data_IF_409570705291
#
_entry.id   IF_409570705291
#
_cell.length_a   1.000
_cell.length_b   1.000
_cell.length_c   1.000
_cell.angle_alpha   90.00
_cell.angle_beta   90.00
_cell.angle_gamma   90.00
#
_symmetry.space_group_name_H-M   'P 1'
#
loop_
_entity.id
_entity.type
_entity.pdbx_description
1 polymer ?
#
# COMPACT_ATOMS: atom_id res chain seq x y z
N UNK A 1 5.50 -14.12 10.69
CA UNK A 1 5.30 -13.16 9.91
C UNK A 1 6.26 -13.70 8.59
N UNK A 2 5.16 -13.65 7.29
CA UNK A 2 5.71 -13.28 6.13
C UNK A 2 6.77 -12.70 5.80
N UNK A 3 7.87 -12.78 5.38
CA UNK A 3 9.02 -11.68 5.40
C UNK A 3 8.44 -11.24 4.03
N UNK A 4 7.84 -10.73 3.54
CA UNK A 4 7.73 -9.88 2.55
C UNK A 4 8.76 -9.09 1.83
N UNK A 5 9.18 -9.02 0.91
CA UNK A 5 10.51 -8.05 0.03
C UNK A 5 10.05 -6.55 0.53
N UNK A 6 10.21 -5.39 0.09
CA UNK A 6 10.16 -3.93 0.27
C UNK A 6 9.35 -3.49 -1.16
N UNK A 7 9.54 -4.87 -2.27
CA UNK A 7 9.12 -4.39 -3.32
C UNK A 7 7.14 -4.87 -2.76
N UNK A 8 7.51 -5.85 -2.45
CA UNK A 8 5.97 -6.47 -2.35
C UNK A 8 5.06 -5.80 -1.20
N UNK A 9 6.00 -5.29 -0.26
CA UNK A 9 5.32 -4.36 1.10
C UNK A 9 4.50 -3.11 0.35
N UNK A 10 5.29 -2.73 -1.01
CA UNK A 10 4.73 -1.21 -1.29
C UNK A 10 3.99 -1.67 -2.37
N UNK A 11 3.58 -3.25 -3.18
CA UNK A 11 2.73 -3.10 -3.98
C UNK A 11 1.39 -3.48 -2.94
N UNK A 12 1.86 -4.04 -1.84
CA UNK A 12 0.57 -4.24 -0.83
C UNK A 12 -0.43 -3.13 -0.33
N UNK A 13 0.45 -1.86 -0.10
CA UNK A 13 0.36 -1.00 0.39
C UNK A 13 -0.31 0.01 -0.68
N UNK A 14 0.18 0.02 -1.70
CA UNK A 14 -0.51 0.60 -3.08
C UNK A 14 -1.96 -0.34 -3.71
N UNK A 15 -2.43 -1.60 -3.45
CA UNK A 15 -3.40 -1.86 -3.51
C UNK A 15 -4.52 -1.83 -2.58
N UNK A 16 -3.73 -1.76 -1.15
CA UNK A 16 -4.67 -1.11 -0.23
C UNK A 16 -5.17 0.24 -0.18
N UNK A 17 -4.31 1.00 -0.49
CA UNK A 17 -4.58 2.50 -0.79
C UNK A 17 -6.04 2.48 -2.21
N UNK A 18 -6.02 1.64 -2.83
CA UNK A 18 -7.06 1.78 -4.15
C UNK A 18 -8.08 1.03 -3.57
N UNK A 19 -8.27 0.34 -2.16
CA UNK A 19 -9.41 -0.26 -1.24
C UNK A 19 -9.99 0.47 -0.34
N UNK A 20 -8.87 1.06 0.47
CA UNK A 20 -9.51 2.11 1.31
C UNK A 20 -9.50 3.38 1.16
N UNK A 21 -10.11 4.21 1.82
CA UNK A 21 -10.70 5.10 1.50
C UNK A 21 -9.75 6.24 2.05
N UNK A 22 -9.09 5.86 3.04
CA UNK A 22 -8.31 6.55 4.51
C UNK A 22 -7.40 5.88 4.65
N UNK A 23 -6.19 6.46 5.17
CA UNK A 23 -5.10 6.00 6.20
C UNK A 23 -4.94 4.95 6.95
N UNK A 24 -6.25 5.76 8.20
CA UNK A 24 -6.43 4.45 9.63
C UNK A 24 -7.30 3.63 8.97
N UNK A 25 -7.89 3.90 7.92
CA UNK A 25 -8.39 2.26 7.68
C UNK A 25 -7.32 1.44 7.18
N UNK A 26 -6.36 1.76 6.25
CA UNK A 26 -5.72 1.62 5.41
C UNK A 26 -4.54 0.53 6.36
N UNK A 27 -3.86 1.58 7.68
CA UNK A 27 -3.34 0.65 8.39
C UNK A 27 -4.21 -0.08 9.11
N UNK A 28 -4.93 -0.06 9.63
CA UNK A 28 -5.88 -1.21 10.70
C UNK A 28 -6.09 -2.37 9.85
N UNK A 29 -6.24 -2.18 8.66
CA UNK A 29 -6.54 -3.59 7.96
C UNK A 29 -5.09 -4.34 7.46
N UNK A 30 -4.00 -3.52 7.34
CA UNK A 30 -2.47 -3.97 6.58
C UNK A 30 -1.92 -4.65 7.95
N UNK A 31 -2.32 -4.11 9.38
CA UNK A 31 -1.83 -4.34 10.40
C UNK A 31 -1.96 -5.96 10.33
N UNK A 32 -3.01 -7.07 9.97
CA UNK A 32 -2.80 -8.19 9.72
C UNK A 32 -1.68 -8.74 8.76
N UNK A 33 -1.33 -8.06 8.34
CA UNK A 33 -0.37 -8.41 7.16
C UNK A 33 1.24 -8.21 7.44
N UNK A 34 1.47 -6.62 7.88
CA UNK A 34 2.18 -5.90 7.90
C UNK A 34 2.43 -5.51 8.91
N UNK A 35 3.78 -5.19 9.87
CA UNK A 35 4.15 -4.14 10.66
C UNK A 35 3.59 -2.89 10.63
N UNK A 36 2.87 -1.76 11.57
CA UNK A 36 2.95 -0.58 11.48
C UNK A 36 3.78 -0.18 10.83
N UNK A 37 5.03 0.40 11.22
CA UNK A 37 6.12 0.33 10.85
C UNK A 37 6.85 0.14 9.53
N UNK A 38 6.66 -1.17 8.56
CA UNK A 38 6.84 -1.44 7.93
C UNK A 38 5.33 -1.01 6.75
N UNK A 39 4.57 -0.45 7.41
CA UNK A 39 3.34 0.06 6.18
C UNK A 39 3.93 1.71 6.43
N UNK A 40 3.58 2.43 7.13
CA UNK A 40 4.02 3.79 7.23
C UNK A 40 5.57 4.44 6.30
N UNK A 41 6.85 3.28 6.68
CA UNK A 41 7.69 3.42 5.95
C UNK A 41 7.74 2.86 4.02
N UNK A 42 6.44 1.99 3.82
CA UNK A 42 6.33 2.27 2.83
C UNK A 42 5.37 3.13 1.79
N UNK A 43 4.44 3.83 2.65
CA UNK A 43 3.28 5.27 2.65
C UNK A 43 4.90 6.31 2.35
N UNK A 44 5.65 6.34 3.20
CA UNK A 44 6.65 7.27 2.71
C UNK A 44 7.52 7.05 1.41
N UNK A 45 8.05 5.74 1.43
CA UNK A 45 8.74 5.44 0.14
C UNK A 45 7.91 5.78 -1.00
N UNK A 46 6.67 5.22 -1.38
CA UNK A 46 5.67 5.43 -2.32
C UNK A 46 5.12 6.99 -2.67
N UNK A 47 5.12 8.35 -1.43
CA UNK A 47 5.16 9.68 -1.60
C UNK A 47 6.41 9.91 -1.94
N UNK A 48 7.55 10.16 -1.29
CA UNK A 48 9.00 10.35 -2.26
C UNK A 48 9.07 9.76 -3.30
N UNK A 49 8.81 8.29 -4.27
CA UNK A 49 8.83 8.31 -5.45
C UNK A 49 7.42 8.69 -5.89
N UNK A 50 7.15 9.68 -5.91
CA UNK A 50 5.60 10.17 -6.63
C UNK A 50 4.80 9.35 -6.75
N UNK A 51 4.63 7.74 -6.54
CA UNK A 51 4.05 6.71 -7.05
C UNK A 51 2.20 6.99 -6.09
N UNK A 52 2.28 7.41 -5.11
CA UNK A 52 1.31 7.70 -4.63
C UNK A 52 1.01 9.13 -3.77
N UNK A 53 -0.08 10.09 -3.58
CA UNK A 53 0.58 11.71 -3.29
C UNK A 53 -0.93 11.38 -1.90
N UNK A 54 -0.72 12.23 -1.14
CA UNK A 54 -1.47 12.85 0.16
C UNK A 54 -2.57 14.04 -1.07
N UNK A 55 -3.46 13.75 -0.41
CA UNK A 55 -4.69 14.86 -1.43
C UNK A 55 -5.65 15.27 -0.06
N UNK A 56 -5.74 15.09 0.90
CA UNK A 56 -5.80 15.57 2.35
C UNK A 56 -5.46 14.66 3.72
N UNK A 57 -6.02 15.22 4.72
CA UNK A 57 -5.11 15.06 5.81
C UNK A 57 -4.96 13.55 6.06
N UNK A 58 -5.54 12.90 6.24
CA UNK A 58 -5.74 11.27 6.00
C UNK A 58 -6.18 11.04 4.31
N UNK A 59 -6.33 11.29 3.98
CA UNK A 59 -6.19 10.41 2.22
C UNK A 59 -5.31 10.51 1.04
N UNK A 60 -5.01 9.40 1.11
CA UNK A 60 -3.96 8.59 -0.31
C UNK A 60 -4.37 8.21 -1.33
N UNK A 61 -3.49 8.79 -1.95
CA UNK A 61 -4.14 8.44 -3.45
C UNK A 61 -3.18 7.74 -4.80
N UNK A 62 -3.02 6.64 -5.17
CA UNK A 62 -2.31 6.25 -5.95
C UNK A 62 -2.05 6.93 -7.21
N UNK A 63 -0.95 7.55 -8.03
CA UNK A 63 -0.81 8.59 -9.07
C UNK A 63 -0.82 7.81 -10.25
N UNK A 64 -1.89 7.22 -10.28
CA UNK A 64 -2.24 6.38 -11.85
C UNK A 64 -1.91 7.04 -13.21
N UNK A 65 -2.13 8.18 -12.93
CA UNK A 65 -1.49 9.23 -14.20
C UNK A 65 0.11 9.46 -14.27
N UNK A 66 0.96 9.59 -13.21
CA UNK A 66 2.14 9.24 -13.04
C UNK A 66 3.01 8.21 -13.42
N UNK A 67 2.60 7.05 -12.64
CA UNK A 67 2.69 5.86 -12.76
C UNK A 67 1.99 4.67 -12.64
N UNK A 68 1.95 4.16 -13.62
CA UNK A 68 0.95 2.73 -13.43
C UNK A 68 0.89 2.09 -12.01
N UNK A 69 -0.17 0.95 -11.76
CA UNK A 69 -0.18 0.18 -10.66
C UNK A 69 0.41 -0.46 -11.10
N UNK A 70 1.66 -1.53 -10.17
CA UNK A 70 2.10 -2.60 -10.04
C UNK A 70 1.48 -3.48 -10.62
N UNK A 71 1.85 -4.51 -11.63
CA UNK A 71 1.19 -5.70 -11.36
C UNK A 71 1.27 -6.85 -10.64
N UNK A 72 -0.10 -7.13 -10.03
CA UNK A 72 0.04 -8.16 -8.88
C UNK A 72 0.63 -9.61 -8.83
N UNK A 73 1.56 -9.73 -7.97
CA UNK A 73 1.94 -10.87 -8.48
C UNK A 73 1.39 -12.31 -7.81
N UNK A 74 1.38 -13.27 -7.93
CA UNK A 74 0.64 -14.76 -7.75
C UNK A 74 0.60 -14.94 -6.23
N UNK A 75 1.66 -14.44 -5.26
CA UNK A 75 1.83 -14.88 -4.57
C UNK A 75 1.15 -13.91 -2.96
N UNK A 76 0.86 -12.70 -4.11
CA UNK A 76 -0.07 -11.57 -3.04
C UNK A 76 -1.09 -11.59 -3.71
N UNK A 77 -1.66 -12.16 -4.80
CA UNK A 77 -3.25 -12.67 -5.05
C UNK A 77 -4.24 -12.48 -3.82
N UNK A 78 -3.67 -13.99 -3.56
CA UNK A 78 -4.64 -14.18 -1.87
C UNK A 78 -4.32 -13.22 -0.81
N UNK A 79 -3.49 -12.49 -0.67
CA UNK A 79 -3.12 -11.67 0.29
C UNK A 79 -3.93 -10.35 0.22
N UNK A 80 -4.38 -9.94 -1.25
CA UNK A 80 -5.32 -8.39 -1.93
C UNK A 80 -6.58 -9.06 -1.41
N UNK A 81 -6.77 -10.14 -2.16
CA UNK A 81 -8.23 -11.07 -1.83
C UNK A 81 -9.14 -10.96 -0.44
N UNK A 82 -7.85 -11.27 0.44
CA UNK A 82 -8.89 -11.37 1.91
C UNK A 82 -8.28 -9.95 2.29
N UNK A 83 -7.90 -8.96 1.70
CA UNK A 83 -8.47 -7.30 2.60
C UNK A 83 -9.87 -7.00 2.27
#
# INVERSE_FOLDING_TARGET
MTDYSMNEKMIIVQYGIKKYENEEMLVENLKSILSEKDIQRSIDTLIGTQKVRRIGPEVLQNNVSHTELPELPDNLKSVIDNL
#
